data_IF_337223251439
#
_entry.id   IF_337223251439
#
_cell.length_a   1.000
_cell.length_b   1.000
_cell.length_c   1.000
_cell.angle_alpha   90.00
_cell.angle_beta   90.00
_cell.angle_gamma   90.00
#
_symmetry.space_group_name_H-M   'P 1'
#
loop_
_entity.id
_entity.type
_entity.pdbx_description
1 polymer ?
#
# COMPACT_ATOMS: atom_id res chain seq x y z
N UNK A 1 -24.88 -17.56 -6.26
CA UNK A 1 -25.42 -17.01 -7.43
C UNK A 1 -24.41 -17.40 -8.67
N UNK A 2 -24.78 -17.85 -9.74
CA UNK A 2 -24.00 -18.39 -10.84
C UNK A 2 -22.53 -18.60 -10.14
N UNK A 3 -21.96 -19.40 -10.36
CA UNK A 3 -20.34 -19.59 -11.06
C UNK A 3 -20.31 -20.30 -12.21
N UNK A 4 -20.27 -18.45 -12.86
CA UNK A 4 -19.96 -18.63 -14.13
C UNK A 4 -18.60 -19.44 -14.84
N UNK A 5 -18.58 -20.34 -15.66
CA UNK A 5 -17.22 -21.04 -15.97
C UNK A 5 -16.31 -19.72 -16.12
N UNK A 6 -16.60 -19.18 -16.59
CA UNK A 6 -15.50 -18.05 -16.97
C UNK A 6 -14.76 -17.44 -15.58
N UNK A 7 -15.71 -16.98 -14.68
CA UNK A 7 -15.08 -16.46 -13.61
C UNK A 7 -14.62 -17.73 -12.82
N UNK A 8 -15.39 -18.44 -12.73
CA UNK A 8 -13.87 -19.52 -12.30
C UNK A 8 -12.73 -19.69 -12.78
N UNK A 9 -12.61 -19.87 -14.20
CA UNK A 9 -11.36 -19.57 -15.29
C UNK A 9 -10.50 -18.80 -14.32
N UNK A 10 -10.83 -17.41 -14.30
CA UNK A 10 -10.20 -16.52 -13.97
C UNK A 10 -9.38 -16.45 -12.81
N UNK A 11 -10.35 -16.60 -11.70
CA UNK A 11 -9.75 -17.44 -10.55
C UNK A 11 -8.81 -18.14 -10.22
N UNK A 12 -9.17 -18.98 -10.93
CA UNK A 12 -7.61 -20.32 -11.01
C UNK A 12 -6.77 -19.79 -11.64
N UNK A 13 -6.75 -18.65 -12.98
CA UNK A 13 -5.68 -18.03 -13.63
C UNK A 13 -4.61 -17.45 -12.45
N UNK A 14 -5.73 -16.64 -11.38
CA UNK A 14 -5.11 -15.24 -10.44
C UNK A 14 -4.42 -15.99 -9.71
N UNK A 15 -4.58 -17.74 -9.52
CA UNK A 15 -4.05 -18.22 -8.18
C UNK A 15 -2.99 -18.76 -9.05
N UNK A 16 -3.22 -19.45 -10.38
CA UNK A 16 -1.80 -19.52 -10.86
C UNK A 16 -0.45 -18.80 -10.51
N UNK A 17 -1.17 -17.25 -11.12
CA UNK A 17 -0.30 -16.53 -10.99
C UNK A 17 0.51 -16.03 -9.57
N UNK A 18 -0.36 -15.94 -8.80
CA UNK A 18 0.36 -16.03 -7.16
C UNK A 18 0.97 -17.22 -6.77
N UNK A 19 0.65 -18.52 -7.47
CA UNK A 19 1.45 -19.53 -6.97
C UNK A 19 3.08 -19.55 -7.23
N UNK A 20 2.87 -19.20 -9.00
CA UNK A 20 4.12 -19.07 -9.44
C UNK A 20 4.81 -17.98 -9.39
N UNK A 21 4.85 -16.70 -9.23
CA UNK A 21 5.25 -15.45 -9.12
C UNK A 21 5.07 -14.65 -8.00
N UNK A 22 4.21 -15.31 -7.26
CA UNK A 22 4.29 -14.73 -5.70
C UNK A 22 5.16 -14.99 -4.82
N UNK A 23 5.71 -14.28 -3.76
CA UNK A 23 6.39 -14.55 -2.80
C UNK A 23 5.74 -13.99 -1.58
N UNK A 24 6.66 -14.85 -0.14
CA UNK A 24 5.70 -14.29 0.98
C UNK A 24 6.30 -13.18 1.53
N UNK A 25 5.26 -12.50 2.29
CA UNK A 25 5.02 -11.10 2.63
C UNK A 25 4.38 -11.35 3.87
N UNK A 26 5.09 -10.25 4.99
CA UNK A 26 4.63 -9.49 5.94
C UNK A 26 4.09 -8.61 6.07
N UNK A 27 2.24 -8.58 6.21
CA UNK A 27 1.37 -7.46 6.40
C UNK A 27 1.12 -6.82 7.92
N UNK A 28 1.00 -6.11 8.44
CA UNK A 28 0.86 -5.52 9.52
C UNK A 28 -0.58 -4.33 9.71
N UNK A 29 -1.69 -5.04 9.18
CA UNK A 29 -2.94 -4.40 9.23
C UNK A 29 -3.57 -3.98 10.78
N UNK A 30 -3.08 -3.00 11.66
CA UNK A 30 -3.90 -2.57 12.57
C UNK A 30 -2.54 -3.26 13.34
N UNK A 31 -1.04 -3.23 12.70
CA UNK A 31 -0.04 -3.64 13.67
C UNK A 31 0.20 -5.30 13.79
N UNK A 32 -1.23 -6.42 13.67
CA UNK A 32 -1.12 -7.57 13.68
C UNK A 32 -0.23 -7.95 12.47
N UNK A 33 0.50 -8.63 12.75
CA UNK A 33 1.39 -9.70 11.75
C UNK A 33 1.03 -10.64 11.15
N UNK A 34 0.70 -10.29 9.61
CA UNK A 34 -0.02 -11.28 8.63
C UNK A 34 1.03 -11.67 7.74
N UNK A 35 1.00 -13.26 7.35
CA UNK A 35 1.68 -13.33 6.09
C UNK A 35 0.61 -13.86 4.92
N UNK A 36 1.68 -13.09 3.96
CA UNK A 36 0.81 -13.16 2.84
C UNK A 36 0.99 -13.94 1.65
N UNK A 37 1.02 -14.05 0.35
CA UNK A 37 1.58 -14.25 -1.08
C UNK A 37 0.99 -13.56 -1.55
N UNK A 38 1.82 -13.12 -2.52
CA UNK A 38 1.79 -11.44 -3.02
C UNK A 38 2.83 -11.52 -4.43
N UNK A 39 2.44 -10.84 -5.28
CA UNK A 39 3.65 -10.61 -6.72
C UNK A 39 3.60 -9.40 -6.26
N UNK A 40 4.99 -9.05 -5.81
CA UNK A 40 5.40 -7.39 -5.64
C UNK A 40 6.36 -7.32 -6.90
N UNK A 41 5.98 -6.01 -7.54
CA UNK A 41 6.40 -5.24 -8.49
C UNK A 41 7.29 -4.07 -8.15
N UNK A 42 8.43 -3.73 -8.11
CA UNK A 42 9.66 -2.89 -7.66
C UNK A 42 9.97 -2.48 -9.00
N UNK A 43 9.80 -1.49 -9.78
CA UNK A 43 10.48 -0.93 -10.33
C UNK A 43 12.32 -0.33 -9.78
N UNK A 44 12.96 -1.56 -10.15
CA UNK A 44 14.54 -1.49 -9.90
C UNK A 44 14.88 0.57 -10.03
N UNK A 45 15.84 0.89 -8.67
CA UNK A 45 15.33 2.34 -8.96
C UNK A 45 16.43 2.79 -10.01
N UNK A 46 15.39 3.62 -10.47
CA UNK A 46 16.09 4.61 -12.11
C UNK A 46 16.55 5.50 -11.84
N UNK A 47 17.74 5.76 -10.30
CA UNK A 47 18.74 6.45 -10.43
C UNK A 47 19.61 5.88 -11.41
N UNK A 48 18.85 6.12 -13.09
CA UNK A 48 19.72 6.20 -14.30
C UNK A 48 20.48 7.49 -13.98
N UNK A 49 21.95 7.65 -13.55
CA UNK A 49 22.53 9.16 -14.26
C UNK A 49 22.59 8.94 -15.30
N UNK A 50 21.51 9.83 -16.13
CA UNK A 50 21.80 9.87 -17.61
C UNK A 50 22.63 11.41 -17.51
N UNK A 51 23.86 11.46 -18.16
CA UNK A 51 24.29 12.72 -18.24
C UNK A 51 23.79 13.85 -18.80
N UNK A 52 24.01 14.62 -17.60
CA UNK A 52 23.29 16.40 -17.43
C UNK A 52 21.50 16.20 -17.17
N UNK A 53 20.74 15.78 -16.72
CA UNK A 53 19.55 15.94 -16.36
C UNK A 53 19.29 14.95 -15.79
N UNK A 54 18.40 14.78 -14.27
CA UNK A 54 18.15 13.58 -13.87
C UNK A 54 17.10 13.83 -13.37
N UNK A 55 16.23 13.22 -13.77
CA UNK A 55 14.86 12.72 -14.41
C UNK A 55 14.36 11.84 -12.99
N UNK A 56 14.07 12.47 -11.71
CA UNK A 56 13.34 11.19 -11.09
C UNK A 56 12.14 10.77 -11.67
N UNK A 57 12.64 9.22 -11.56
CA UNK A 57 10.88 8.79 -12.37
C UNK A 57 10.42 8.38 -10.78
N UNK A 58 8.97 8.74 -10.18
CA UNK A 58 8.67 8.88 -9.14
C UNK A 58 7.80 6.92 -9.66
N UNK A 59 8.18 5.76 -9.97
CA UNK A 59 7.72 4.53 -9.71
C UNK A 59 7.23 4.03 -8.46
N UNK A 60 6.13 3.71 -8.44
CA UNK A 60 5.93 3.31 -6.95
C UNK A 60 5.90 1.69 -6.87
N UNK A 61 6.13 1.57 -5.87
CA UNK A 61 5.80 -0.21 -6.24
C UNK A 61 4.59 -0.83 -5.57
N UNK A 62 4.55 -1.95 -6.25
CA UNK A 62 3.24 -2.56 -6.18
C UNK A 62 2.85 -3.45 -6.08
N UNK A 63 2.12 -3.98 -5.08
CA UNK A 63 1.29 -5.59 -4.83
C UNK A 63 0.03 -5.93 -5.46
N UNK A 64 0.31 -7.13 -5.90
CA UNK A 64 -0.96 -7.98 -6.24
C UNK A 64 -1.14 -8.78 -5.68
N UNK A 65 -2.05 -8.89 -5.28
CA UNK A 65 -2.76 -10.44 -4.17
C UNK A 65 -4.12 -10.75 -4.25
N UNK A 66 -4.72 -11.22 -3.69
CA UNK A 66 -5.96 -11.72 -3.34
C UNK A 66 -7.07 -10.58 -2.23
N UNK A 67 -7.95 -9.95 -2.71
CA UNK A 67 -8.23 -9.25 -1.43
C UNK A 67 -8.97 -9.13 -0.53
N UNK A 68 -9.41 -10.94 -0.21
CA UNK A 68 -9.22 -11.78 0.92
C UNK A 68 -8.37 -11.61 2.16
N UNK A 69 -6.91 -11.72 1.33
CA UNK A 69 -5.81 -12.13 2.14
C UNK A 69 -5.33 -10.40 2.53
N UNK A 70 -5.74 -9.07 2.57
CA UNK A 70 -5.25 -8.33 2.65
C UNK A 70 -6.62 -7.60 3.50
N UNK A 71 -7.69 -8.04 3.76
CA UNK A 71 -8.89 -7.86 4.52
C UNK A 71 -8.24 -7.04 5.87
N UNK A 72 -8.60 -5.61 5.83
CA UNK A 72 -8.56 -4.49 6.82
C UNK A 72 -7.43 -3.58 6.78
N UNK A 73 -6.61 -4.24 5.65
CA UNK A 73 -5.29 -3.25 5.66
C UNK A 73 -6.06 -1.99 4.62
N UNK A 74 -5.45 -0.96 5.80
CA UNK A 74 -5.44 0.89 5.40
C UNK A 74 -3.86 1.08 5.12
N UNK A 75 -4.25 2.80 4.31
CA UNK A 75 -3.23 3.48 4.00
C UNK A 75 -2.33 3.74 5.74
N UNK A 76 -1.39 3.52 5.73
CA UNK A 76 0.04 3.64 6.12
C UNK A 76 0.24 2.43 7.09
N UNK A 77 -0.63 1.44 6.64
CA UNK A 77 -0.15 0.05 7.25
C UNK A 77 1.26 -0.33 6.82
N UNK A 78 1.86 -0.88 7.55
CA UNK A 78 3.80 -1.23 7.23
C UNK A 78 3.17 -2.62 6.33
N UNK A 79 4.13 -2.87 5.49
CA UNK A 79 4.19 -3.92 4.65
C UNK A 79 5.83 -4.02 5.10
N UNK A 80 6.19 -5.66 4.95
CA UNK A 80 7.33 -6.06 5.03
C UNK A 80 8.20 -6.86 3.71
N UNK A 81 8.48 -6.83 2.98
CA UNK A 81 8.78 -7.45 1.32
C UNK A 81 10.36 -7.88 1.96
N UNK A 82 11.30 -8.84 1.65
CA UNK A 82 11.81 -9.30 2.04
C UNK A 82 12.99 -8.96 2.76
N UNK A 83 12.58 -7.80 4.32
CA UNK A 83 13.18 -7.41 5.13
C UNK A 83 13.13 -6.05 4.90
N UNK A 84 12.74 -5.28 4.09
CA UNK A 84 12.68 -4.01 3.57
C UNK A 84 11.03 -3.57 4.33
N UNK A 85 11.07 -2.35 4.79
CA UNK A 85 9.72 -1.70 4.95
C UNK A 85 9.08 -0.83 3.63
N UNK A 86 7.88 -1.29 3.42
CA UNK A 86 7.06 -0.73 2.66
C UNK A 86 5.83 0.47 3.35
N UNK A 87 5.10 1.19 2.79
CA UNK A 87 4.11 1.47 3.56
C UNK A 87 2.84 1.98 2.63
N UNK A 88 1.59 1.42 3.01
CA UNK A 88 0.40 1.36 2.13
C UNK A 88 0.57 3.01 1.88
N UNK A 89 0.14 3.29 0.17
CA UNK A 89 -0.36 4.38 -0.13
C UNK A 89 -1.88 4.29 -0.57
N UNK A 90 -2.45 3.43 -1.20
CA UNK A 90 -3.52 2.95 -1.55
C UNK A 90 -3.70 1.23 -1.55
N UNK A 91 -4.84 1.23 -0.78
CA UNK A 91 -5.38 -0.49 -0.24
C UNK A 91 -5.52 -0.76 -1.71
N UNK A 92 -6.00 -0.17 -2.78
CA UNK A 92 -6.95 -0.64 -3.69
C UNK A 92 -8.67 -1.12 -3.17
N UNK A 93 -9.05 -0.74 -4.38
CA UNK A 93 -10.52 -0.43 -3.65
C UNK A 93 -10.99 -2.61 -4.92
N UNK A 94 -11.53 -3.53 -3.87
CA UNK A 94 -12.43 -4.59 -4.63
C UNK A 94 -14.11 -4.16 -4.70
N UNK A 95 -14.96 -4.33 -6.00
CA UNK A 95 -15.88 -3.87 -6.10
C UNK A 95 -16.69 -4.48 -5.63
N UNK A 96 -16.24 -5.67 -4.90
CA UNK A 96 -16.97 -7.15 -4.19
C UNK A 96 -16.75 -6.39 -2.59
N UNK A 97 -15.82 -6.12 -2.22
CA UNK A 97 -15.68 -5.22 -1.16
C UNK A 97 -14.83 -6.74 -0.16
N UNK A 98 -14.98 -7.13 0.57
CA UNK A 98 -14.10 -8.04 1.73
C UNK A 98 -14.50 -9.25 1.18
N UNK A 99 -15.85 -9.51 0.79
CA UNK A 99 -16.13 -10.93 0.03
C UNK A 99 -15.86 -11.29 -1.46
N UNK A 100 -15.42 -10.31 -1.77
CA UNK A 100 -14.79 -10.58 -3.18
C UNK A 100 -13.72 -11.92 -3.71
N UNK A 101 -13.80 -12.31 -4.26
CA UNK A 101 -12.98 -13.55 -4.63
C UNK A 101 -11.90 -12.75 -5.59
N UNK A 102 -11.67 -11.52 -5.89
CA UNK A 102 -11.00 -10.56 -6.61
C UNK A 102 -9.58 -10.73 -6.12
N UNK A 103 -8.50 -10.27 -7.18
CA UNK A 103 -7.32 -10.00 -7.27
C UNK A 103 -7.44 -8.07 -6.96
N UNK A 104 -6.55 -7.81 -6.09
CA UNK A 104 -6.14 -5.97 -6.23
C UNK A 104 -5.03 -5.63 -6.07
N UNK A 105 -4.24 -4.68 -6.50
CA UNK A 105 -3.56 -3.69 -7.07
C UNK A 105 -3.34 -2.71 -5.54
N UNK A 106 -2.54 -3.03 -4.81
CA UNK A 106 -1.86 -1.99 -3.50
C UNK A 106 -0.75 -1.47 -3.99
N UNK A 107 -0.69 0.09 -3.85
CA UNK A 107 0.49 0.91 -4.07
C UNK A 107 0.98 1.28 -2.47
N UNK A 108 2.09 0.93 -3.38
CA UNK A 108 3.32 1.26 -2.08
C UNK A 108 4.18 2.02 -1.27
N UNK A 109 4.32 3.01 -0.99
CA UNK A 109 5.88 3.74 -0.98
C UNK A 109 6.89 2.90 0.20
N UNK A 110 8.22 3.52 -0.26
CA UNK A 110 9.40 2.81 0.32
C UNK A 110 9.83 3.88 1.82
N UNK A 111 10.07 2.96 2.36
CA UNK A 111 10.44 3.30 3.54
C UNK A 111 9.51 3.30 5.11
N UNK A 112 10.19 3.71 6.27
CA UNK A 112 9.45 3.59 7.37
C UNK A 112 8.61 5.24 8.02
N UNK A 113 7.50 4.98 8.48
CA UNK A 113 6.57 6.33 8.76
C UNK A 113 7.76 7.45 8.99
N UNK A 114 7.35 8.61 8.53
CA UNK A 114 8.14 9.63 8.70
C UNK A 114 7.42 9.86 10.41
N UNK A 115 8.78 10.89 10.75
CA UNK A 115 8.58 11.07 12.11
C UNK A 115 6.73 11.50 12.40
N UNK A 116 6.39 11.22 13.26
CA UNK A 116 4.85 12.32 13.41
C UNK A 116 5.21 13.32 13.53
N UNK A 117 4.08 14.20 12.99
CA UNK A 117 3.89 15.46 12.63
C UNK A 117 4.20 16.36 14.08
N UNK A 118 4.96 17.39 14.23
CA UNK A 118 5.19 18.02 15.07
C UNK A 118 4.08 18.41 15.63
N UNK A 119 3.59 18.74 16.92
CA UNK A 119 2.00 19.45 17.58
C UNK A 119 2.53 21.06 16.86
N UNK A 120 1.22 21.21 16.49
CA UNK A 120 0.76 22.05 15.03
C UNK A 120 1.24 23.46 16.45
N UNK A 121 1.86 24.42 15.90
CA UNK A 121 1.61 25.98 16.86
C UNK A 121 1.19 25.93 17.47
N UNK A 122 1.48 26.30 18.84
CA UNK A 122 0.15 27.19 19.24
C UNK A 122 -0.08 28.48 19.18
N UNK A 123 -1.02 29.00 17.99
CA UNK A 123 -1.65 30.38 17.85
C UNK A 123 -1.54 31.27 19.26
N UNK A 124 -0.37 32.01 20.07
CA UNK A 124 -0.78 32.65 20.63
C UNK A 124 -1.68 34.00 20.46
N UNK A 125 -3.28 33.37 21.00
CA UNK A 125 -4.40 34.16 21.77
C UNK A 125 -3.76 35.45 21.76
N UNK A 126 -3.97 36.18 20.33
CA UNK A 126 -4.32 37.68 21.07
C UNK A 126 -5.13 38.56 22.24
N UNK A 127 -4.91 38.82 22.64
CA UNK A 127 -5.56 39.77 23.78
C UNK A 127 -5.70 40.98 23.20
N UNK A 128 -6.67 41.15 22.61
CA UNK A 128 -6.78 42.86 22.61
C UNK A 128 -7.32 43.13 24.17
N UNK A 129 -6.69 44.01 24.95
CA UNK A 129 -6.92 45.25 26.27
C UNK A 129 -8.00 46.19 25.75
N UNK A 130 -8.59 45.98 25.65
CA UNK A 130 -10.14 46.58 25.61
C UNK A 130 -9.87 47.83 26.92
N UNK A 131 -8.95 49.06 26.85
CA UNK A 131 -9.01 50.15 27.19
C UNK A 131 -10.01 50.72 26.89
N UNK A 132 -11.23 50.87 27.91
CA UNK A 132 -11.92 51.56 27.76
C UNK A 132 -11.67 53.08 28.52
N UNK A 133 -12.12 54.39 27.97
CA UNK A 133 -11.66 55.48 28.95
C UNK A 133 -12.21 55.77 29.89
#
# INVERSE_FOLDING_TARGET
MSDNLFDQAMSDADDIILDTMGTEISIYPGGTERKIRAVFDAPADNTGMNTGSGEIRDTAPVLFTRSAWVAGLKKYDRVMIHGEPYLVVDPGWDESGTAGHGVITITLARGEPGRSTPAAPVRPSKRYDSQRA
#
